data_IF_551201823304
#
_entry.id   IF_551201823304
#
_cell.length_a   1.000
_cell.length_b   1.000
_cell.length_c   1.000
_cell.angle_alpha   90.00
_cell.angle_beta   90.00
_cell.angle_gamma   90.00
#
_symmetry.space_group_name_H-M   'P 1'
#
loop_
_entity.id
_entity.type
_entity.pdbx_description
1 polymer ?
#
# COMPACT_ATOMS: atom_id res chain seq x y z
N UNK A 1 6.05 -18.29 -23.81
CA UNK A 1 7.57 -17.70 -22.82
C UNK A 1 6.89 -17.72 -21.57
N UNK A 2 7.73 -17.47 -20.60
CA UNK A 2 7.66 -17.20 -19.31
C UNK A 2 7.56 -16.02 -18.78
N UNK A 3 6.43 -15.37 -18.36
CA UNK A 3 6.30 -13.78 -18.37
C UNK A 3 7.72 -13.77 -16.98
N UNK A 4 8.29 -12.16 -17.51
CA UNK A 4 9.35 -11.53 -17.14
C UNK A 4 8.31 -10.97 -15.41
N UNK A 5 7.42 -10.26 -15.88
CA UNK A 5 6.86 -10.41 -14.90
C UNK A 5 5.03 -10.46 -14.39
N UNK A 6 4.90 -10.28 -13.29
CA UNK A 6 3.65 -11.15 -13.05
C UNK A 6 2.78 -9.76 -12.27
N UNK A 7 1.79 -9.07 -12.84
CA UNK A 7 0.89 -8.52 -12.26
C UNK A 7 0.01 -9.17 -11.38
N UNK A 8 0.13 -8.57 -10.15
CA UNK A 8 -1.03 -8.78 -9.02
C UNK A 8 -2.39 -7.97 -9.05
N UNK A 9 -3.62 -8.43 -8.72
CA UNK A 9 -4.95 -7.83 -8.82
C UNK A 9 -6.10 -8.61 -8.18
N UNK A 10 -5.35 -8.49 -6.87
CA UNK A 10 -6.70 -8.52 -6.04
C UNK A 10 -8.21 -7.60 -6.25
N UNK A 11 -9.36 -8.42 -5.96
CA UNK A 11 -10.50 -7.70 -6.49
C UNK A 11 -11.51 -8.11 -5.42
N UNK A 12 -12.26 -7.05 -4.94
CA UNK A 12 -13.37 -7.31 -4.33
C UNK A 12 -14.57 -6.07 -4.16
N UNK A 13 -16.05 -6.64 -5.24
CA UNK A 13 -16.83 -5.35 -5.52
C UNK A 13 -16.51 -4.23 -6.12
N UNK A 14 -15.31 -4.17 -6.85
CA UNK A 14 -14.77 -2.96 -7.61
C UNK A 14 -15.38 -3.03 -9.07
N UNK A 15 -16.78 -3.08 -9.40
CA UNK A 15 -16.93 -3.23 -10.69
C UNK A 15 -17.23 -2.03 -11.04
N UNK A 16 -16.82 -1.20 -10.61
CA UNK A 16 -16.90 0.32 -11.09
C UNK A 16 -15.53 1.27 -11.68
N UNK A 17 -14.17 0.09 -11.03
CA UNK A 17 -12.98 0.18 -11.57
C UNK A 17 -12.27 -0.38 -12.36
N UNK A 18 -12.64 -1.71 -12.23
CA UNK A 18 -11.81 -2.85 -12.80
C UNK A 18 -11.57 -3.03 -14.07
N UNK A 19 -12.45 -2.32 -14.77
CA UNK A 19 -12.22 -2.32 -16.69
C UNK A 19 -11.05 -0.88 -16.71
N UNK A 20 -11.15 -0.30 -16.05
CA UNK A 20 -10.21 0.46 -16.34
C UNK A 20 -8.46 0.55 -15.37
N UNK A 21 -9.03 -0.19 -14.64
CA UNK A 21 -7.41 -0.89 -14.12
C UNK A 21 -7.06 -1.76 -14.88
N UNK A 22 -7.48 -2.66 -15.89
CA UNK A 22 -7.50 -3.63 -16.77
C UNK A 22 -6.77 -3.14 -17.56
N UNK A 23 -7.50 -2.14 -18.74
CA UNK A 23 -7.39 -1.19 -19.44
C UNK A 23 -5.71 -0.66 -19.26
N UNK A 24 -5.77 -0.35 -17.90
CA UNK A 24 -4.38 0.71 -17.69
C UNK A 24 -3.09 -0.62 -17.86
N UNK A 25 -3.20 -1.75 -17.19
CA UNK A 25 -2.47 -3.07 -17.68
C UNK A 25 -1.87 -2.88 -18.93
N UNK A 26 -3.33 -3.21 -19.97
CA UNK A 26 -3.25 -3.52 -21.04
C UNK A 26 -2.65 -2.38 -22.05
N UNK A 27 -2.42 -1.35 -22.06
CA UNK A 27 -2.04 -0.36 -22.27
C UNK A 27 -0.30 -0.32 -22.39
N UNK A 28 -0.10 -1.13 -21.44
CA UNK A 28 1.78 -0.81 -21.40
C UNK A 28 2.56 -1.19 -22.37
N UNK A 29 3.39 -0.24 -22.81
CA UNK A 29 4.42 -0.37 -23.75
C UNK A 29 5.82 -1.52 -22.94
N UNK A 30 6.27 -2.02 -23.24
CA UNK A 30 7.27 -2.68 -22.78
C UNK A 30 7.94 -3.71 -24.16
N UNK A 31 9.34 -4.70 -24.07
CA UNK A 31 9.75 -5.25 -24.40
C UNK A 31 9.53 -6.47 -23.28
N UNK A 32 9.07 -6.51 -22.13
CA UNK A 32 9.08 -7.53 -21.08
C UNK A 32 7.78 -8.27 -21.33
N UNK A 33 8.04 -9.38 -21.98
CA UNK A 33 6.64 -9.85 -21.60
C UNK A 33 6.38 -10.50 -19.79
N UNK A 34 4.75 -10.18 -20.35
CA UNK A 34 3.79 -10.04 -18.65
C UNK A 34 2.42 -11.00 -18.46
N UNK A 35 1.91 -10.84 -17.64
CA UNK A 35 0.95 -12.05 -17.17
C UNK A 35 0.13 -10.56 -16.09
N UNK A 36 -1.34 -10.88 -16.22
CA UNK A 36 -2.08 -9.96 -15.64
C UNK A 36 -2.99 -11.37 -14.55
N UNK A 37 -2.85 -11.97 -13.30
CA UNK A 37 -3.42 -12.29 -12.50
C UNK A 37 -4.13 -11.88 -11.74
N UNK A 38 -5.44 -12.16 -12.05
CA UNK A 38 -6.74 -11.56 -11.14
C UNK A 38 -7.75 -12.47 -10.43
N UNK A 39 -7.27 -12.20 -8.61
CA UNK A 39 -8.16 -12.81 -7.83
C UNK A 39 -9.42 -12.35 -7.55
N UNK A 40 -10.49 -12.56 -7.89
CA UNK A 40 -12.01 -12.08 -7.62
C UNK A 40 -12.31 -12.90 -6.09
N UNK A 41 -12.39 -12.04 -4.94
CA UNK A 41 -12.52 -12.92 -3.77
C UNK A 41 -13.96 -12.77 -3.25
N UNK A 42 -14.50 -13.57 -4.37
CA UNK A 42 -16.42 -13.79 -3.91
C UNK A 42 -16.79 -12.72 -4.14
N UNK A 43 -16.91 -12.15 -5.63
CA UNK A 43 -17.60 -10.27 -5.30
C UNK A 43 -19.07 -10.97 -6.10
N UNK A 44 -19.96 -9.69 -5.48
CA UNK A 44 -21.37 -10.28 -4.86
C UNK A 44 -22.15 -8.75 -6.33
N UNK A 45 -21.27 -7.98 -7.39
CA UNK A 45 -21.56 -7.43 -8.02
C UNK A 45 -21.23 -7.73 -9.12
N UNK A 46 -21.18 -6.97 -10.18
CA UNK A 46 -20.69 -7.52 -11.78
C UNK A 46 -19.14 -7.83 -11.63
N UNK A 47 -18.35 -7.40 -10.58
CA UNK A 47 -16.81 -7.25 -10.81
C UNK A 47 -16.15 -8.78 -11.88
N UNK A 48 -16.80 -9.86 -10.98
CA UNK A 48 -16.24 -10.90 -11.40
C UNK A 48 -16.83 -11.57 -13.01
N UNK A 49 -17.83 -10.59 -13.81
CA UNK A 49 -18.12 -10.91 -14.57
C UNK A 49 -17.78 -10.00 -15.66
N UNK A 50 -17.13 -9.20 -15.19
CA UNK A 50 -16.28 -7.57 -15.80
C UNK A 50 -14.91 -8.37 -16.23
N UNK A 51 -13.81 -9.23 -15.40
CA UNK A 51 -12.74 -9.80 -15.39
C UNK A 51 -12.96 -11.14 -16.29
N UNK A 52 -13.96 -11.63 -16.00
CA UNK A 52 -13.93 -13.24 -16.99
C UNK A 52 -14.15 -12.37 -18.57
N UNK A 53 -14.63 -11.53 -18.71
CA UNK A 53 -14.75 -11.24 -20.63
C UNK A 53 -13.52 -10.64 -20.53
N UNK A 54 -12.73 -9.99 -20.21
CA UNK A 54 -10.99 -9.92 -19.81
C UNK A 54 -10.46 -11.10 -20.14
N UNK A 55 -10.54 -11.92 -19.11
CA UNK A 55 -9.63 -13.12 -19.55
C UNK A 55 -9.76 -13.93 -20.38
N UNK A 56 -11.03 -13.85 -20.97
CA UNK A 56 -11.86 -14.44 -22.13
C UNK A 56 -11.25 -13.92 -23.58
N UNK A 57 -11.30 -12.58 -23.15
CA UNK A 57 -10.77 -11.96 -24.74
C UNK A 57 -9.02 -12.09 -25.03
N UNK A 58 -8.85 -11.75 -23.78
CA UNK A 58 -7.00 -11.75 -23.51
C UNK A 58 -6.32 -12.99 -23.03
N UNK A 59 -6.58 -14.19 -23.44
CA UNK A 59 -6.18 -15.63 -22.45
C UNK A 59 -4.32 -16.34 -22.35
N UNK A 60 -4.27 -15.17 -23.14
CA UNK A 60 -2.46 -15.58 -22.89
C UNK A 60 -1.86 -14.81 -22.12
N UNK A 61 -2.64 -13.41 -21.69
CA UNK A 61 -2.04 -12.56 -20.65
C UNK A 61 -2.73 -12.07 -19.35
N UNK A 62 -3.95 -12.85 -19.36
CA UNK A 62 -5.11 -12.27 -18.10
C UNK A 62 -5.71 -13.74 -17.59
N UNK A 63 -5.31 -14.30 -16.57
CA UNK A 63 -5.80 -15.51 -15.78
C UNK A 63 -6.54 -14.52 -14.67
N UNK A 64 -7.98 -15.24 -14.37
CA UNK A 64 -9.13 -15.36 -13.36
C UNK A 64 -9.07 -16.17 -12.59
N UNK A 65 -8.85 -15.89 -11.36
CA UNK A 65 -9.17 -17.26 -10.35
C UNK A 65 -10.12 -16.69 -9.23
N UNK A 66 -10.66 -17.24 -8.68
CA UNK A 66 -11.61 -16.76 -7.71
C UNK A 66 -11.93 -18.25 -6.95
N UNK A 67 -11.81 -17.84 -5.39
CA UNK A 67 -12.86 -19.12 -4.26
C UNK A 67 -14.19 -19.05 -4.29
N UNK A 68 -14.65 -19.96 -3.71
CA UNK A 68 -16.22 -20.20 -3.49
C UNK A 68 -16.73 -19.06 -2.48
N UNK A 69 -15.71 -18.80 -1.64
CA UNK A 69 -16.33 -18.06 -0.66
C UNK A 69 -15.42 -16.57 -0.60
N UNK A 70 -15.28 -15.42 0.04
CA UNK A 70 -14.39 -14.28 0.09
C UNK A 70 -13.62 -14.61 1.63
N UNK A 71 -12.30 -14.57 1.23
CA UNK A 71 -11.80 -14.91 2.38
C UNK A 71 -10.55 -13.90 2.76
N UNK A 72 -10.55 -12.72 2.19
CA UNK A 72 -9.87 -11.44 1.99
C UNK A 72 -8.79 -11.30 1.74
N UNK A 73 -8.10 -10.31 1.47
CA UNK A 73 -7.28 -9.40 0.84
C UNK A 73 -5.69 -10.41 0.86
N UNK A 74 -5.62 -10.95 2.63
CA UNK A 74 -4.23 -11.66 2.50
C UNK A 74 -4.23 -12.74 1.38
N UNK A 75 -5.19 -13.68 1.58
CA UNK A 75 -5.45 -14.91 1.15
C UNK A 75 -5.59 -14.38 -0.18
N UNK A 76 -5.95 -13.67 -0.79
CA UNK A 76 -5.73 -13.10 -2.67
C UNK A 76 -4.62 -13.20 -2.68
N UNK A 77 -3.93 -12.28 -2.19
CA UNK A 77 -2.67 -12.14 -2.56
C UNK A 77 -1.76 -13.75 -2.40
N UNK A 78 -1.84 -14.62 -1.19
CA UNK A 78 -1.19 -15.82 -1.57
C UNK A 78 -1.80 -16.60 -2.82
N UNK A 79 -2.60 -16.75 -2.89
CA UNK A 79 -3.05 -16.96 -4.48
C UNK A 79 -2.86 -16.54 -5.58
N UNK A 80 -2.47 -15.22 -5.42
CA UNK A 80 -1.64 -14.74 -6.63
C UNK A 80 -0.28 -14.97 -6.63
N UNK A 81 0.42 -14.99 -5.78
CA UNK A 81 1.81 -15.21 -5.65
C UNK A 81 2.43 -16.68 -6.16
N UNK A 82 1.18 -17.71 -5.70
CA UNK A 82 1.25 -19.09 -5.78
C UNK A 82 1.29 -19.49 -7.05
N UNK A 83 0.50 -18.70 -8.00
CA UNK A 83 0.69 -19.21 -9.83
C UNK A 83 1.22 -18.27 -9.87
N UNK A 84 1.95 -16.62 -9.67
CA UNK A 84 2.92 -16.02 -10.47
C UNK A 84 4.44 -16.04 -11.11
N UNK A 85 4.45 -16.76 -12.24
CA UNK A 85 5.58 -16.87 -13.31
C UNK A 85 6.71 -15.65 -13.25
N UNK A 86 6.44 -14.82 -13.06
CA UNK A 86 7.19 -13.66 -13.15
C UNK A 86 8.83 -13.50 -12.48
N UNK A 87 9.73 -13.13 -12.96
CA UNK A 87 11.10 -12.85 -12.30
C UNK A 87 10.55 -11.44 -10.88
N UNK A 88 9.75 -10.55 -11.78
CA UNK A 88 9.19 -9.28 -10.64
C UNK A 88 8.03 -9.60 -10.50
N UNK A 89 7.50 -8.75 -9.82
CA UNK A 89 5.89 -8.89 -9.12
C UNK A 89 5.50 -7.33 -8.98
N UNK A 90 4.74 -6.79 -9.57
CA UNK A 90 3.69 -5.81 -9.43
C UNK A 90 2.20 -5.87 -8.91
N UNK A 91 2.32 -5.04 -8.36
CA UNK A 91 0.77 -4.51 -8.16
C UNK A 91 0.07 -3.79 -8.75
N UNK A 92 -1.16 -4.07 -8.83
CA UNK A 92 -2.17 -3.17 -9.32
C UNK A 92 -3.58 -3.73 -8.52
N UNK A 93 -4.02 -3.06 -7.67
CA UNK A 93 -5.09 -2.77 -7.13
C UNK A 93 -6.52 -2.86 -7.71
N UNK A 94 -7.24 -3.39 -8.04
CA UNK A 94 -8.56 -3.58 -9.11
C UNK A 94 -9.54 -2.06 -8.99
N UNK A 95 -8.75 -1.10 -7.83
CA UNK A 95 -9.48 0.26 -8.19
C UNK A 95 -8.51 1.55 -8.20
N UNK A 96 -7.37 1.14 -8.78
CA UNK A 96 -6.07 1.66 -8.89
C UNK A 96 -5.99 2.07 -10.58
N UNK A 97 -4.95 2.69 -10.92
CA UNK A 97 -4.60 2.87 -12.50
C UNK A 97 -3.24 3.36 -12.09
N UNK A 98 -2.36 2.33 -13.20
CA UNK A 98 -1.38 2.64 -14.18
C UNK A 98 -1.73 3.98 -15.52
N UNK A 99 -1.15 5.57 -14.20
CA UNK A 99 -0.89 6.46 -15.89
C UNK A 99 -0.24 6.15 -16.27
N UNK A 100 1.09 5.96 -16.55
CA UNK A 100 2.15 5.85 -17.38
C UNK A 100 2.24 4.49 -18.42
N UNK A 101 1.80 4.76 -19.81
CA UNK A 101 2.01 3.24 -20.84
C UNK A 101 3.61 2.72 -20.23
N UNK A 102 4.73 3.08 -19.96
CA UNK A 102 6.07 2.82 -20.17
C UNK A 102 6.60 2.95 -18.36
N UNK A 103 5.85 2.39 -17.67
CA UNK A 103 5.68 1.76 -16.26
C UNK A 103 6.61 0.83 -15.86
N UNK A 104 6.21 -0.14 -16.85
CA UNK A 104 6.81 -1.86 -16.70
C UNK A 104 8.35 -1.62 -17.25
N UNK A 105 8.17 -0.52 -18.93
CA UNK A 105 9.29 -0.88 -19.43
C UNK A 105 10.84 0.14 -18.16
N UNK A 106 10.01 1.22 -17.57
CA UNK A 106 10.93 1.90 -16.74
C UNK A 106 11.86 1.04 -15.26
N UNK A 107 10.42 0.69 -14.95
CA UNK A 107 10.85 0.21 -13.39
C UNK A 107 11.35 -1.19 -13.63
N UNK A 108 11.27 -2.24 -14.85
CA UNK A 108 12.21 -3.49 -15.15
C UNK A 108 13.45 -2.92 -15.79
N UNK A 109 13.64 -2.32 -16.77
CA UNK A 109 15.03 -1.94 -17.01
C UNK A 109 16.07 -1.27 -15.89
N UNK A 110 15.00 -0.60 -14.92
CA UNK A 110 16.02 -0.19 -14.17
C UNK A 110 16.21 -1.79 -12.88
N UNK A 111 15.35 -2.44 -12.47
CA UNK A 111 15.91 -3.30 -11.93
C UNK A 111 16.97 -4.45 -12.64
N UNK A 112 16.89 -4.58 -13.78
CA UNK A 112 17.60 -5.47 -14.96
C UNK A 112 19.10 -4.82 -14.25
N UNK A 113 19.25 -3.66 -14.74
CA UNK A 113 20.85 -3.20 -14.90
C UNK A 113 21.18 -2.45 -12.92
N UNK A 114 20.05 -3.24 -12.13
CA UNK A 114 20.78 -3.05 -10.98
C UNK A 114 20.44 -4.05 -9.88
N UNK A 115 20.96 -5.09 -9.66
CA UNK A 115 20.78 -6.09 -9.04
C UNK A 115 20.81 -6.10 -7.53
N UNK A 116 21.47 -5.34 -6.64
CA UNK A 116 21.08 -4.79 -5.43
C UNK A 116 20.15 -4.41 -5.07
N UNK A 117 19.08 -3.98 -6.00
CA UNK A 117 17.69 -3.26 -5.70
C UNK A 117 16.98 -4.38 -5.98
N UNK A 118 15.90 -4.44 -4.70
CA UNK A 118 14.53 -5.88 -4.43
C UNK A 118 13.25 -5.03 -4.96
N UNK A 119 13.71 -3.57 -4.88
CA UNK A 119 12.20 -2.34 -4.83
C UNK A 119 12.04 -1.52 -6.02
N UNK A 120 11.63 -1.24 -6.66
CA UNK A 120 11.28 0.10 -6.98
C UNK A 120 10.00 0.66 -7.02
N UNK A 121 9.69 1.60 -6.70
CA UNK A 121 8.03 2.66 -6.75
C UNK A 121 8.62 3.67 -7.45
N UNK A 122 7.19 4.65 -7.37
CA UNK A 122 7.38 5.95 -8.56
C UNK A 122 6.39 6.76 -8.11
N UNK A 123 6.42 7.87 -8.87
CA UNK A 123 5.44 8.77 -8.01
C UNK A 123 3.55 8.67 -8.57
N UNK A 124 3.03 8.91 -7.67
CA UNK A 124 1.51 8.63 -7.52
C UNK A 124 0.93 9.43 -7.47
N UNK A 125 -0.64 9.85 -8.26
CA UNK A 125 -1.47 10.87 -7.75
C UNK A 125 -2.55 10.31 -6.76
N UNK A 126 -3.31 10.80 -6.07
CA UNK A 126 -4.44 10.27 -5.51
C UNK A 126 -5.69 11.13 -6.04
N UNK A 127 -6.12 10.15 -6.59
CA UNK A 127 -7.66 10.70 -7.38
C UNK A 127 -8.94 9.81 -6.48
N UNK A 128 -10.03 10.99 -6.39
CA UNK A 128 -11.46 10.39 -5.71
C UNK A 128 -12.14 9.30 -6.67
N UNK A 129 -13.75 8.86 -6.22
CA UNK A 129 -14.09 7.60 -6.52
C UNK A 129 -14.80 7.62 -7.87
N UNK A 130 -15.03 9.61 -8.42
CA UNK A 130 -14.69 9.78 -10.04
C UNK A 130 -13.89 10.85 -10.89
N UNK A 131 -12.84 9.78 -10.20
CA UNK A 131 -11.23 9.99 -11.07
C UNK A 131 -10.98 11.47 -10.69
N UNK A 132 -11.49 12.08 -10.20
CA UNK A 132 -10.91 13.85 -10.05
C UNK A 132 -10.08 13.77 -9.15
N UNK A 133 -8.74 14.58 -9.73
CA UNK A 133 -7.55 14.28 -8.76
C UNK A 133 -7.75 15.71 -7.69
N UNK A 134 -7.48 14.64 -6.38
CA UNK A 134 -7.35 15.09 -4.96
C UNK A 134 -5.89 16.13 -4.79
N UNK A 135 -5.88 16.86 -4.05
CA UNK A 135 -4.43 17.94 -4.05
C UNK A 135 -3.75 16.86 -3.29
N UNK A 136 -2.31 16.95 -4.48
CA UNK A 136 -1.19 16.07 -4.52
C UNK A 136 -0.78 16.05 -2.77
N UNK A 137 -0.97 14.76 -2.53
CA UNK A 137 0.03 13.71 -1.80
C UNK A 137 1.04 14.08 -2.51
N UNK A 138 2.09 14.80 -3.37
CA UNK A 138 3.45 14.61 -3.67
C UNK A 138 3.78 13.75 -1.87
N UNK A 139 4.31 12.52 -2.66
CA UNK A 139 5.12 11.85 -2.10
C UNK A 139 6.02 12.66 -1.94
N UNK A 140 6.66 11.78 -0.01
CA UNK A 140 7.34 12.49 0.66
C UNK A 140 8.60 12.26 0.27
N UNK A 141 9.19 13.67 0.28
CA UNK A 141 10.47 13.87 -0.54
C UNK A 141 11.56 12.98 0.03
N UNK A 142 11.50 12.67 0.89
CA UNK A 142 12.48 11.92 2.05
C UNK A 142 12.53 10.62 1.34
N UNK A 143 11.58 9.91 0.27
CA UNK A 143 11.63 8.95 -0.61
C UNK A 143 12.86 9.14 -1.49
N UNK A 144 12.59 10.30 -2.14
CA UNK A 144 13.82 10.68 -3.12
C UNK A 144 15.23 10.87 -2.75
N UNK A 145 15.66 11.35 -1.75
CA UNK A 145 17.10 11.33 -0.85
C UNK A 145 17.40 10.44 -0.21
N UNK A 146 16.95 9.37 0.44
CA UNK A 146 17.47 8.23 1.27
C UNK A 146 17.74 6.74 0.96
N UNK A 147 18.91 6.40 1.41
CA UNK A 147 18.76 5.41 1.33
C UNK A 147 18.91 4.45 2.06
N UNK A 148 18.51 5.05 3.28
CA UNK A 148 17.47 4.00 4.32
C UNK A 148 16.32 3.68 4.18
N UNK A 149 15.78 3.28 3.39
CA UNK A 149 14.70 2.66 2.89
C UNK A 149 13.74 2.16 4.56
N UNK A 150 14.27 1.37 4.74
CA UNK A 150 13.88 0.62 5.88
C UNK A 150 13.74 0.86 7.29
N UNK A 151 14.81 2.20 7.72
CA UNK A 151 14.24 3.14 8.70
C UNK A 151 13.07 3.89 8.20
N UNK A 152 12.74 4.57 6.77
CA UNK A 152 11.75 5.44 6.57
C UNK A 152 10.64 4.64 6.98
N UNK A 153 9.92 3.87 6.17
CA UNK A 153 9.00 2.53 6.01
C UNK A 153 8.69 2.23 8.01
N UNK A 154 9.32 2.31 8.47
CA UNK A 154 9.22 2.61 10.07
C UNK A 154 8.45 3.37 10.58
N UNK A 155 8.23 4.68 9.47
CA UNK A 155 7.37 5.66 10.18
C UNK A 155 6.55 6.59 9.26
N UNK A 156 7.05 6.21 8.06
CA UNK A 156 6.15 6.61 6.98
C UNK A 156 5.84 5.69 5.72
N UNK A 157 4.83 5.43 5.29
CA UNK A 157 4.65 4.46 4.33
C UNK A 157 4.04 5.33 2.85
N UNK A 158 4.75 4.27 2.05
CA UNK A 158 4.42 4.54 0.64
C UNK A 158 3.07 4.31 0.71
N UNK A 159 2.36 6.17 -0.56
CA UNK A 159 0.67 6.09 -0.94
C UNK A 159 1.31 4.93 -2.49
N UNK A 160 0.13 4.18 -2.22
CA UNK A 160 0.01 3.89 -3.42
C UNK A 160 1.16 2.92 -3.81
N UNK A 161 0.40 1.19 -3.32
CA UNK A 161 1.01 -0.17 -3.99
C UNK A 161 1.08 -0.03 -5.41
N UNK A 162 0.28 0.38 -6.13
CA UNK A 162 0.31 0.54 -7.75
C UNK A 162 1.27 1.07 -7.74
N UNK A 163 2.04 1.73 -7.42
CA UNK A 163 3.52 2.22 -8.10
C UNK A 163 4.69 1.03 -7.89
N UNK A 164 4.53 0.08 -7.13
CA UNK A 164 5.53 -0.61 -7.16
C UNK A 164 5.80 -2.02 -7.96
N UNK A 165 7.30 -2.45 -8.06
CA UNK A 165 7.41 -3.46 -8.60
C UNK A 165 8.31 -3.80 -7.67
N UNK A 166 9.18 -5.38 -7.87
CA UNK A 166 10.24 -5.83 -6.56
C UNK A 166 10.55 -7.23 -7.79
N UNK A 167 11.06 -7.56 -6.97
CA UNK A 167 11.92 -9.31 -7.12
C UNK A 167 11.23 -10.02 -6.25
N UNK A 168 10.80 -10.96 -7.37
CA UNK A 168 10.25 -12.27 -6.71
C UNK A 168 10.85 -12.86 -5.98
N UNK A 169 12.32 -13.24 -5.97
CA UNK A 169 13.12 -13.85 -5.56
C UNK A 169 13.31 -13.45 -4.06
N UNK A 170 13.43 -11.92 -3.77
CA UNK A 170 13.56 -11.55 -2.17
C UNK A 170 12.46 -11.88 -1.75
N UNK A 171 11.36 -11.94 -2.23
CA UNK A 171 10.01 -11.90 -1.82
C UNK A 171 9.98 -13.68 -1.28
N UNK A 172 10.26 -13.94 -2.16
CA UNK A 172 10.09 -15.69 -1.50
C UNK A 172 11.27 -16.02 -0.72
N UNK A 173 12.29 -15.72 -0.18
CA UNK A 173 13.45 -16.00 0.37
C UNK A 173 13.20 -14.94 1.58
N UNK A 174 12.71 -13.90 2.15
CA UNK A 174 12.57 -13.17 3.47
C UNK A 174 11.07 -13.03 3.67
N UNK A 175 10.31 -13.04 2.49
CA UNK A 175 8.54 -12.93 3.21
C UNK A 175 8.20 -14.64 3.65
N UNK A 176 7.50 -14.01 4.52
CA UNK A 176 6.28 -15.52 4.64
C UNK A 176 4.95 -14.99 4.66
N UNK A 177 3.61 -15.25 3.47
CA UNK A 177 2.39 -14.93 3.43
C UNK A 177 1.56 -15.52 4.62
N UNK A 178 1.62 -16.61 4.55
CA UNK A 178 1.37 -17.87 5.57
C UNK A 178 1.58 -17.02 6.97
N UNK A 179 2.67 -16.38 7.72
CA UNK A 179 3.36 -16.08 8.49
C UNK A 179 2.30 -14.57 8.90
N UNK A 180 1.74 -13.87 7.66
CA UNK A 180 1.70 -12.72 7.04
C UNK A 180 0.00 -12.94 7.56
N UNK A 181 -0.81 -14.42 6.97
CA UNK A 181 -2.03 -14.47 7.59
C UNK A 181 -2.47 -14.58 9.00
N UNK A 182 -1.26 -15.89 9.25
CA UNK A 182 -1.43 -16.44 11.11
C UNK A 182 -1.84 -15.15 11.77
N UNK A 183 -0.84 -14.19 11.32
CA UNK A 183 -0.81 -12.53 12.68
C UNK A 183 -1.61 -11.70 12.50
N UNK A 184 -2.97 -11.95 11.39
CA UNK A 184 -3.66 -11.37 10.40
C UNK A 184 -3.39 -9.77 9.87
N UNK A 185 -2.55 -10.09 9.29
CA UNK A 185 -1.98 -8.35 8.80
C UNK A 185 -3.47 -8.07 8.07
N UNK A 186 -3.62 -6.74 7.93
CA UNK A 186 -4.91 -6.77 7.28
C UNK A 186 -4.27 -5.54 5.77
N UNK A 187 -2.83 -5.79 5.67
CA UNK A 187 -1.86 -4.93 4.58
C UNK A 187 -1.14 -5.88 3.99
N UNK A 188 -0.94 -6.00 2.32
CA UNK A 188 -0.11 -6.98 2.32
C UNK A 188 0.91 -5.98 1.92
N UNK A 189 1.58 -4.95 1.63
CA UNK A 189 2.41 -3.69 1.35
C UNK A 189 3.76 -3.54 2.23
N UNK A 190 2.71 -3.21 3.10
CA UNK A 190 3.16 -2.32 4.86
C UNK A 190 4.24 -3.22 4.94
N UNK A 191 3.74 -5.01 5.42
CA UNK A 191 4.92 -5.97 5.51
C UNK A 191 5.78 -6.23 4.91
N UNK A 192 5.59 -6.39 3.47
CA UNK A 192 6.65 -6.57 2.48
C UNK A 192 7.23 -5.88 1.56
N UNK A 193 7.37 -4.31 2.21
CA UNK A 193 8.13 -3.43 2.17
C UNK A 193 9.03 -3.15 3.17
N UNK A 194 8.67 -3.37 4.57
CA UNK A 194 9.61 -3.19 5.33
C UNK A 194 10.87 -4.34 5.44
N UNK A 195 9.87 -5.38 5.22
CA UNK A 195 11.11 -6.90 5.10
C UNK A 195 11.78 -7.06 3.39
N UNK A 196 11.73 -6.23 2.36
CA UNK A 196 12.21 -6.53 1.18
C UNK A 196 13.44 -4.86 1.24
N UNK A 197 13.16 -4.36 2.03
CA UNK A 197 14.05 -2.52 2.42
C UNK A 197 14.86 -3.27 3.38
N UNK A 198 15.08 -4.02 4.24
CA UNK A 198 15.54 -4.35 5.37
C UNK A 198 16.94 -5.54 4.66
N UNK A 199 16.53 -6.27 3.59
CA UNK A 199 17.46 -6.87 2.57
C UNK A 199 18.25 -6.64 1.66
N UNK A 200 17.52 -5.31 0.98
CA UNK A 200 17.98 -5.06 -0.05
C UNK A 200 17.86 -3.01 -0.60
N UNK A 201 18.59 -3.08 -1.40
CA UNK A 201 18.09 -1.22 -1.68
C UNK A 201 16.92 -1.62 -2.44
N UNK A 202 16.22 0.30 -2.46
CA UNK A 202 14.71 0.00 -3.23
C UNK A 202 15.36 1.80 -3.14
N UNK A 203 14.62 2.04 -5.11
CA UNK A 203 14.40 2.69 -5.67
C UNK A 203 13.09 3.77 -5.59
N UNK A 204 13.53 5.17 -6.00
CA UNK A 204 12.27 6.15 -5.98
C UNK A 204 12.49 6.66 -7.65
N UNK A 205 11.61 6.27 -8.57
CA UNK A 205 11.54 7.18 -9.84
C UNK A 205 10.77 8.06 -9.35
N UNK A 206 11.21 9.60 -10.13
CA UNK A 206 10.89 10.75 -9.69
C UNK A 206 10.09 11.72 -11.42
N UNK A 207 10.33 11.09 -12.48
CA UNK A 207 10.40 11.19 -13.61
C UNK A 207 9.55 11.77 -14.25
N UNK A 208 8.48 10.72 -14.06
CA UNK A 208 6.77 10.70 -14.29
C UNK A 208 5.78 10.26 -13.60
N UNK A 209 4.82 10.38 -13.46
CA UNK A 209 3.22 9.70 -12.44
C UNK A 209 3.12 8.43 -13.37
N UNK A 210 3.56 7.52 -12.43
CA UNK A 210 3.52 6.29 -12.70
C UNK A 210 2.23 5.17 -12.66
N UNK A 211 1.32 6.04 -11.09
CA UNK A 211 -0.02 5.35 -11.37
C UNK A 211 -0.95 6.71 -10.08
N UNK A 212 -2.42 5.98 -10.11
CA UNK A 212 -3.30 6.93 -9.59
C UNK A 212 -3.74 6.30 -8.44
N UNK A 213 -3.39 6.38 -7.29
CA UNK A 213 -4.21 5.60 -6.17
C UNK A 213 -5.30 6.74 -5.95
N UNK A 214 -6.67 5.46 -6.25
CA UNK A 214 -7.81 5.69 -5.75
C UNK A 214 -8.09 5.76 -4.43
N UNK A 215 -9.04 6.80 -3.85
CA UNK A 215 -9.72 7.40 -2.66
C UNK A 215 -11.28 6.50 -2.33
N UNK A 216 -11.17 5.48 -2.26
CA UNK A 216 -12.94 4.90 -2.41
C UNK A 216 -13.67 5.14 -0.39
N UNK A 217 -15.05 5.54 -0.98
CA UNK A 217 -15.16 5.49 0.72
C UNK A 217 -15.65 3.37 1.43
N UNK A 218 -15.15 2.92 0.69
CA UNK A 218 -14.54 1.54 1.12
C UNK A 218 -13.38 0.80 1.33
N UNK A 219 -12.26 1.63 0.61
CA UNK A 219 -10.77 1.75 1.08
C UNK A 219 -10.74 1.61 2.73
N UNK A 220 -9.80 0.40 2.70
CA UNK A 220 -9.58 -0.25 4.04
C UNK A 220 -8.80 1.17 4.80
N UNK A 221 -7.99 1.54 4.07
CA UNK A 221 -7.15 2.30 4.90
C UNK A 221 -7.27 4.09 4.93
N UNK A 222 -9.07 4.16 4.67
CA UNK A 222 -9.88 5.67 4.29
C UNK A 222 -11.44 4.95 4.53
N UNK A 223 -11.36 4.37 5.85
CA UNK A 223 -12.91 4.11 6.63
C UNK A 223 -13.30 5.48 7.17
N UNK A 224 -14.71 5.52 6.78
CA UNK A 224 -15.54 6.78 7.04
C UNK A 224 -15.97 6.70 8.71
N UNK A 225 -15.86 5.26 9.31
CA UNK A 225 -16.03 5.38 11.29
C UNK A 225 -14.73 5.35 11.35
N UNK A 226 -14.66 5.46 12.93
CA UNK A 226 -13.69 5.39 13.81
C UNK A 226 -13.27 4.11 14.07
N UNK A 227 -13.48 3.23 14.59
CA UNK A 227 -13.33 1.76 15.02
C UNK A 227 -12.19 1.86 13.74
N UNK A 228 -13.22 1.22 12.72
CA UNK A 228 -12.60 0.93 11.83
C UNK A 228 -10.82 1.50 11.39
N UNK A 229 -10.99 2.65 11.16
CA UNK A 229 -10.04 4.09 10.75
C UNK A 229 -8.98 3.18 12.13
N UNK A 230 -9.12 3.62 13.23
CA UNK A 230 -8.19 3.35 14.21
C UNK A 230 -7.69 1.70 14.35
N UNK A 231 -8.94 0.88 14.26
CA UNK A 231 -7.86 -0.85 14.16
C UNK A 231 -7.04 -1.01 13.00
N UNK A 232 -7.32 0.08 11.67
CA UNK A 232 -5.97 -0.03 10.47
C UNK A 232 -4.84 0.19 10.95
N UNK A 233 -5.04 1.87 11.57
CA UNK A 233 -3.61 1.70 12.02
C UNK A 233 -2.76 0.94 13.09
N UNK A 234 -3.66 0.62 14.18
CA UNK A 234 -3.01 -0.03 15.01
C UNK A 234 -2.63 -1.40 14.38
N UNK A 235 -3.05 -1.72 13.38
CA UNK A 235 -2.72 -3.19 13.00
C UNK A 235 -1.46 -2.87 12.07
N UNK A 236 -1.19 -1.30 11.24
CA UNK A 236 -0.05 -1.10 10.61
C UNK A 236 0.96 -0.99 11.55
N UNK A 237 0.70 -0.61 13.03
CA UNK A 237 1.69 -0.53 13.77
C UNK A 237 1.95 -1.93 14.65
N UNK A 238 0.85 -2.88 14.47
CA UNK A 238 1.30 -4.16 15.22
C UNK A 238 2.26 -5.29 13.62
N UNK A 239 2.15 -4.53 12.68
CA UNK A 239 2.72 -5.08 11.51
C UNK A 239 4.33 -4.59 11.21
N UNK A 240 4.33 -3.53 12.19
CA UNK A 240 5.75 -3.04 11.64
C UNK A 240 6.64 -3.76 13.08
N UNK A 241 6.32 -3.62 14.78
CA UNK A 241 6.02 -4.11 15.34
C UNK A 241 6.97 -5.62 15.42
N UNK A 242 6.20 -6.31 14.43
CA UNK A 242 6.51 -7.67 14.75
C UNK A 242 7.56 -7.93 13.68
N UNK A 243 8.00 -6.77 12.55
CA UNK A 243 9.15 -6.87 11.53
C UNK A 243 10.22 -6.58 12.52
N UNK A 244 10.47 -5.80 13.39
CA UNK A 244 11.75 -4.89 14.13
C UNK A 244 12.03 -6.10 14.99
N UNK A 245 11.27 -6.87 15.38
CA UNK A 245 11.64 -8.02 16.18
C UNK A 245 12.91 -9.13 15.81
N UNK A 246 12.71 -9.38 14.25
CA UNK A 246 13.99 -9.57 13.35
C UNK A 246 14.77 -8.99 12.82
N UNK A 247 14.59 -7.69 12.38
CA UNK A 247 15.68 -6.53 11.70
C UNK A 247 15.97 -5.51 12.08
N UNK A 248 14.81 -5.35 13.49
CA UNK A 248 15.63 -4.45 14.71
C UNK A 248 14.83 -2.98 14.12
N UNK A 249 15.49 -1.57 14.55
CA UNK A 249 14.94 -0.47 14.81
C UNK A 249 15.39 0.19 13.81
N UNK A 250 16.29 -0.52 12.71
CA UNK A 250 16.96 0.40 11.71
C UNK A 250 17.83 1.88 12.50
N UNK A 251 17.88 2.99 12.14
CA UNK A 251 18.04 4.06 12.84
C UNK A 251 16.99 4.83 13.54
N UNK A 252 15.99 4.09 13.87
CA UNK A 252 15.02 4.92 15.07
C UNK A 252 15.14 4.11 16.56
N UNK A 253 14.61 4.14 17.15
CA UNK A 253 14.41 3.50 18.55
C UNK A 253 12.92 3.37 18.87
N UNK A 254 12.54 2.47 20.02
CA UNK A 254 11.31 2.63 20.49
C UNK A 254 10.35 3.19 20.94
N UNK A 255 11.22 4.61 21.60
CA UNK A 255 10.13 5.66 22.05
C UNK A 255 10.13 6.86 20.84
N UNK A 256 10.63 6.85 19.28
CA UNK A 256 10.30 7.63 18.66
C UNK A 256 9.34 6.81 18.08
N UNK A 257 9.40 5.43 17.64
CA UNK A 257 8.62 5.23 16.99
C UNK A 257 6.58 4.54 17.67
N UNK A 258 7.03 4.70 19.06
CA UNK A 258 5.98 4.80 19.79
C UNK A 258 5.11 6.58 19.89
N UNK A 259 6.10 7.64 20.13
CA UNK A 259 5.72 8.68 19.90
C UNK A 259 5.29 9.16 18.53
N UNK A 260 5.61 8.52 17.38
CA UNK A 260 5.35 8.25 16.07
C UNK A 260 3.60 7.96 16.08
N UNK A 261 3.37 6.96 16.83
CA UNK A 261 2.02 5.86 16.51
C UNK A 261 1.16 6.45 17.43
N UNK A 262 1.51 7.33 18.82
CA UNK A 262 0.43 7.86 19.58
C UNK A 262 0.03 9.06 18.95
N UNK A 263 0.94 10.26 17.95
CA UNK A 263 0.34 11.19 17.31
C UNK A 263 -0.45 10.59 16.44
N UNK A 264 -0.25 9.74 15.29
CA UNK A 264 -1.34 9.52 14.52
C UNK A 264 -2.48 8.85 14.93
N UNK A 265 -2.87 8.37 15.71
CA UNK A 265 -4.06 7.55 16.76
C UNK A 265 -4.62 9.03 17.61
N UNK A 266 -3.58 9.87 18.17
CA UNK A 266 -4.66 11.70 18.22
C UNK A 266 -4.72 12.12 17.38
N UNK A 267 -4.52 12.31 16.31
CA UNK A 267 -4.99 12.34 14.65
C UNK A 267 -6.08 11.88 14.58
N UNK A 268 -6.34 10.71 14.60
CA UNK A 268 -7.87 9.88 14.50
C UNK A 268 -8.61 10.35 15.06
N UNK A 269 -8.12 10.03 16.42
CA UNK A 269 -9.24 10.32 17.69
C UNK A 269 -10.09 12.25 17.52
N UNK A 270 -9.02 12.80 16.84
CA UNK A 270 -9.54 14.72 16.27
C UNK A 270 -10.40 14.54 15.49
N UNK A 271 -10.19 13.66 14.22
CA UNK A 271 -10.76 13.59 12.55
C UNK A 271 -12.48 12.89 13.46
N UNK A 272 -12.27 12.04 13.71
CA UNK A 272 -13.49 11.67 14.34
C UNK A 272 -13.76 11.95 16.07
N UNK A 273 -13.78 12.61 16.42
CA UNK A 273 -14.17 13.66 17.89
C UNK A 273 -14.20 12.60 18.93
N UNK A 274 -13.48 12.05 18.79
CA UNK A 274 -13.16 10.88 20.00
C UNK A 274 -12.55 11.34 21.22
N UNK A 275 -12.86 12.00 22.42
CA UNK A 275 -12.47 12.84 23.81
C UNK A 275 -11.69 11.93 24.40
N UNK A 276 -12.30 10.75 24.52
CA UNK A 276 -11.50 10.24 25.43
C UNK A 276 -10.47 9.34 25.46
N UNK A 277 -9.98 9.38 24.15
CA UNK A 277 -9.07 8.49 22.80
C UNK A 277 -7.62 9.68 23.01
N UNK A 278 -8.59 10.83 22.76
CA UNK A 278 -7.53 11.87 21.84
C UNK A 278 -7.24 12.14 23.72
N UNK A 279 -8.01 12.21 24.54
CA UNK A 279 -6.82 12.48 26.25
C UNK A 279 -6.06 11.58 26.62
N UNK A 280 -6.43 10.40 25.96
CA UNK A 280 -5.47 8.90 26.50
C UNK A 280 -3.58 9.20 25.36
N UNK A 281 -3.84 9.36 24.36
CA UNK A 281 -3.07 9.29 23.40
C UNK A 281 -2.28 10.39 23.61
N UNK A 282 -2.78 11.77 24.10
CA UNK A 282 -2.30 12.72 24.15
C UNK A 282 -0.78 12.94 25.29
N UNK A 283 -1.41 12.11 26.35
CA UNK A 283 -0.70 11.81 28.02
C UNK A 283 0.61 10.86 27.63
N UNK A 284 0.33 10.23 26.56
CA UNK A 284 1.64 9.33 25.87
C UNK A 284 1.94 10.14 24.98
N UNK A 285 2.51 10.84 24.64
CA UNK A 285 3.02 11.59 23.81
C UNK A 285 4.83 12.40 23.88
N UNK A 286 5.39 12.32 24.36
CA UNK A 286 6.65 12.75 24.94
C UNK A 286 7.24 13.44 23.18
N UNK A 287 7.15 15.21 23.15
CA UNK A 287 7.83 15.53 21.94
C UNK A 287 8.89 15.81 22.02
N UNK A 288 9.93 15.44 21.01
CA UNK A 288 11.53 15.50 21.28
C UNK A 288 12.05 16.47 20.38
N UNK A 289 10.82 17.12 19.42
CA UNK A 289 11.40 18.15 18.11
C UNK A 289 10.42 19.31 18.55
N UNK A 290 10.32 20.43 17.66
CA UNK A 290 9.65 21.20 17.89
C UNK A 290 8.42 21.08 16.80
N UNK A 291 7.87 20.13 15.99
CA UNK A 291 7.11 19.57 14.89
C UNK A 291 6.28 18.79 15.93
N UNK A 292 6.78 17.77 16.55
CA UNK A 292 6.14 17.11 17.77
C UNK A 292 5.54 17.91 18.51
N UNK A 293 5.81 18.75 19.47
CA UNK A 293 5.57 19.83 20.40
C UNK A 293 4.10 20.36 19.98
N UNK A 294 4.61 21.55 18.73
CA UNK A 294 3.38 22.03 18.16
C UNK A 294 2.85 20.92 17.65
N UNK A 295 2.38 20.05 16.76
CA UNK A 295 1.48 18.98 16.61
C UNK A 295 0.27 18.77 18.17
N UNK A 296 1.37 18.20 19.32
CA UNK A 296 0.81 18.05 20.21
C UNK A 296 -0.12 19.24 21.32
N UNK A 297 0.28 20.13 20.98
CA UNK A 297 -0.42 21.37 22.10
C UNK A 297 -1.09 22.51 20.90
N UNK A 298 -0.95 22.43 19.64
CA UNK A 298 -2.27 23.15 18.80
C UNK A 298 -3.44 21.98 18.59
N UNK A 299 -3.20 20.78 18.59
CA UNK A 299 -3.91 19.89 18.50
C UNK A 299 -4.89 19.66 19.86
N UNK A 300 -4.28 20.02 21.26
CA UNK A 300 -4.97 20.30 22.39
C UNK A 300 -5.90 21.24 22.67
N UNK A 301 -4.99 22.75 21.60
CA UNK A 301 -5.80 24.06 21.74
C UNK A 301 -7.15 23.80 20.74
N UNK A 302 -6.87 23.55 19.16
CA UNK A 302 -8.28 22.78 18.84
C UNK A 302 -8.98 22.17 19.18
N UNK A 303 -8.74 21.21 20.03
CA UNK A 303 -9.87 20.51 19.90
C UNK A 303 -10.44 20.97 21.14
N UNK A 304 -10.10 21.80 22.31
CA UNK A 304 -10.68 22.09 22.88
C UNK A 304 -11.63 23.66 22.83
N UNK A 305 -11.23 24.19 21.97
CA UNK A 305 -12.08 25.30 21.13
C UNK A 305 -13.42 24.56 20.15
N UNK A 306 -13.13 23.48 19.63
CA UNK A 306 -14.18 22.09 19.35
C UNK A 306 -15.75 22.19 19.99
N UNK A 307 -14.68 21.70 21.45
CA UNK A 307 -15.95 21.26 22.28
C UNK A 307 -16.59 22.39 23.09
N UNK A 308 -15.82 23.50 23.20
CA UNK A 308 -16.57 24.28 23.52
C UNK A 308 -17.47 25.40 22.79
N UNK A 309 -17.82 25.29 20.99
CA UNK A 309 -18.50 25.58 20.43
C UNK A 309 -19.83 24.54 20.49
N UNK A 310 -19.36 23.48 20.95
CA UNK A 310 -20.88 22.22 20.50
C UNK A 310 -21.08 21.83 21.33
N UNK A 311 -21.27 22.57 22.60
CA UNK A 311 -21.64 22.64 24.26
C UNK A 311 -22.78 23.59 23.99
#
# INVERSE_FOLDING_TARGET
>A
MQPIVSILMPTYNHEKYISQAIESALSQKTQYDWELLINDDCSTDNTRKIAQKYAEKYPEKIKLIYPETNQGLMKSYKRLLEIAQGKYIAILESDDIWISEEKLEKQISFLEENEEYGLVAGNVITIDANDNTLKDKNINENFKTTDNWYSLFLTEGLTGACSVIFRKEIFDKYCNIDDFIEKNFQTFDIGTWLIISANSKCKYLTDEMYAAYRITGTSISNSDTYEKYKSFYENCFFIRNSIIQTYGYGNKNKEELDNHDYLQLMGIAIKFHQQQDFCFFEKKIFPKNIKQFFMKYFSKLYYFQFIQRHK
#
